data_IF_041083627305
#
_entry.id   IF_041083627305
#
_cell.length_a   1.000
_cell.length_b   1.000
_cell.length_c   1.000
_cell.angle_alpha   90.00
_cell.angle_beta   90.00
_cell.angle_gamma   90.00
#
_symmetry.space_group_name_H-M   'P 1'
#
loop_
_entity.id
_entity.type
_entity.pdbx_description
1 polymer ?
#
# COMPACT_ATOMS: atom_id res chain seq x y z
N UNK A 1 -93.57 -27.21 -4.85
CA UNK A 1 -93.76 -28.94 -4.90
C UNK A 1 -91.95 -29.30 -4.43
N UNK A 2 -92.17 -30.43 -4.25
CA UNK A 2 -91.11 -31.10 -3.39
C UNK A 2 -90.30 -32.15 -4.33
N UNK A 3 -89.26 -32.66 -4.00
CA UNK A 3 -88.08 -33.35 -2.84
C UNK A 3 -86.59 -32.73 -3.03
N UNK A 4 -85.26 -33.39 -2.71
CA UNK A 4 -85.34 -34.88 -1.43
C UNK A 4 -84.05 -34.70 -0.72
N UNK A 5 -83.80 -34.44 0.32
CA UNK A 5 -83.11 -35.31 1.07
C UNK A 5 -81.91 -35.39 0.96
N UNK A 6 -80.52 -36.47 1.98
CA UNK A 6 -80.39 -35.69 2.92
C UNK A 6 -78.84 -36.22 3.52
N UNK A 7 -78.16 -35.61 4.88
CA UNK A 7 -77.64 -36.41 5.78
C UNK A 7 -76.29 -36.04 5.40
N UNK A 8 -75.34 -36.31 7.29
CA UNK A 8 -75.07 -36.87 8.02
C UNK A 8 -74.53 -35.79 9.23
N UNK A 9 -74.54 -35.76 10.46
CA UNK A 9 -74.12 -35.15 11.46
C UNK A 9 -72.78 -35.85 12.05
N UNK A 10 -72.26 -35.22 13.28
CA UNK A 10 -71.29 -35.56 13.85
C UNK A 10 -71.62 -36.21 15.52
N UNK A 11 -70.31 -36.92 15.84
CA UNK A 11 -70.14 -37.34 16.95
C UNK A 11 -68.91 -38.18 16.97
N UNK A 12 -67.71 -38.23 17.65
CA UNK A 12 -67.07 -37.07 18.95
C UNK A 12 -66.84 -38.35 20.09
N UNK A 13 -65.13 -38.32 20.37
CA UNK A 13 -64.84 -39.31 21.17
C UNK A 13 -63.62 -38.43 21.34
N UNK A 14 -63.07 -38.42 22.80
CA UNK A 14 -62.22 -38.09 23.46
C UNK A 14 -60.74 -39.22 23.64
N UNK A 15 -59.69 -39.23 23.44
CA UNK A 15 -58.35 -39.73 24.21
C UNK A 15 -57.32 -39.39 24.37
N UNK A 16 -56.44 -39.95 25.43
CA UNK A 16 -55.10 -40.04 25.82
C UNK A 16 -54.38 -39.09 25.71
N UNK A 17 -54.10 -38.39 27.01
CA UNK A 17 -52.81 -38.07 27.44
C UNK A 17 -51.41 -38.48 27.11
N UNK A 18 -50.35 -38.40 27.21
CA UNK A 18 -49.41 -38.99 27.22
C UNK A 18 -47.98 -38.23 27.07
N UNK A 19 -47.33 -38.00 28.24
CA UNK A 19 -46.54 -37.05 29.00
C UNK A 19 -44.70 -37.43 28.01
N UNK A 20 -44.38 -37.36 27.33
CA UNK A 20 -42.49 -37.85 26.97
C UNK A 20 -41.97 -36.69 27.24
N UNK A 21 -41.03 -37.16 27.98
CA UNK A 21 -39.68 -36.49 28.33
C UNK A 21 -38.80 -36.21 27.23
N UNK A 22 -38.42 -34.99 26.73
CA UNK A 22 -37.32 -35.23 25.75
C UNK A 22 -36.11 -34.50 27.03
N UNK A 23 -34.73 -35.07 26.61
CA UNK A 23 -33.90 -35.01 27.28
C UNK A 23 -33.34 -33.30 26.56
N UNK A 24 -32.84 -32.59 27.47
CA UNK A 24 -32.19 -31.36 26.91
C UNK A 24 -30.46 -32.10 26.64
N UNK A 25 -31.16 -31.75 25.11
CA UNK A 25 -29.79 -31.89 24.41
C UNK A 25 -28.80 -30.47 24.63
N UNK A 26 -27.89 -30.25 25.51
CA UNK A 26 -26.94 -29.19 25.16
C UNK A 26 -26.59 -28.87 23.31
N UNK A 27 -26.85 -27.28 23.88
CA UNK A 27 -26.58 -26.56 22.82
C UNK A 27 -25.10 -26.00 22.46
N UNK A 28 -24.22 -27.37 21.81
CA UNK A 28 -22.80 -27.02 21.58
C UNK A 28 -23.10 -25.83 20.36
N UNK A 29 -22.45 -24.77 20.66
CA UNK A 29 -22.22 -24.12 19.43
C UNK A 29 -20.98 -24.28 18.47
N UNK A 30 -22.07 -24.53 17.53
CA UNK A 30 -20.76 -25.34 16.33
C UNK A 30 -19.94 -24.62 16.08
N UNK A 31 -18.63 -25.30 15.93
CA UNK A 31 -17.47 -24.43 15.12
C UNK A 31 -17.86 -24.63 13.49
N UNK A 32 -18.71 -25.33 13.44
CA UNK A 32 -19.03 -25.86 11.58
C UNK A 32 -19.41 -24.12 10.92
N UNK A 33 -19.63 -23.25 11.65
CA UNK A 33 -19.11 -21.87 11.01
C UNK A 33 -18.19 -21.27 10.80
N UNK A 34 -16.86 -21.15 11.21
CA UNK A 34 -15.34 -20.65 11.22
C UNK A 34 -14.78 -21.80 9.83
N UNK A 35 -15.25 -23.07 10.13
CA UNK A 35 -14.43 -23.95 9.76
C UNK A 35 -14.63 -23.90 7.78
N UNK A 36 -15.43 -23.09 7.98
CA UNK A 36 -16.27 -23.09 6.65
C UNK A 36 -15.71 -21.74 5.52
N UNK A 37 -15.20 -20.82 5.97
CA UNK A 37 -14.88 -19.44 5.58
C UNK A 37 -13.17 -19.68 5.53
N UNK A 38 -12.29 -20.54 6.16
CA UNK A 38 -10.95 -20.91 5.35
C UNK A 38 -11.15 -21.92 4.52
N UNK A 39 -12.11 -22.00 4.13
CA UNK A 39 -12.63 -23.02 3.00
C UNK A 39 -12.27 -22.34 1.69
N UNK A 40 -12.57 -20.58 1.60
CA UNK A 40 -12.79 -20.32 0.28
C UNK A 40 -11.21 -19.87 -0.16
N UNK A 41 -10.46 -19.65 0.67
CA UNK A 41 -8.87 -19.25 0.27
C UNK A 41 -8.16 -20.12 0.46
N UNK A 42 -8.74 -21.74 0.04
CA UNK A 42 -7.90 -22.44 0.11
C UNK A 42 -7.25 -22.69 -1.03
N UNK A 43 -5.86 -22.60 -0.63
CA UNK A 43 -4.34 -22.03 -1.74
C UNK A 43 -4.54 -20.34 -1.87
N UNK A 44 -3.20 -20.44 -2.82
CA UNK A 44 -3.17 -19.44 -3.42
C UNK A 44 -3.37 -19.67 -4.95
N UNK A 45 -4.73 -20.01 -5.44
CA UNK A 45 -5.38 -20.08 -6.26
C UNK A 45 -5.76 -18.50 -6.39
N UNK A 46 -6.95 -18.21 -7.56
CA UNK A 46 -7.70 -17.14 -7.90
C UNK A 46 -8.99 -17.46 -7.37
N UNK A 47 -9.84 -16.68 -6.83
CA UNK A 47 -11.48 -17.12 -6.57
C UNK A 47 -12.04 -17.73 -7.90
N UNK A 48 -12.98 -18.83 -7.12
CA UNK A 48 -13.05 -20.07 -7.91
C UNK A 48 -14.08 -19.84 -8.94
N UNK A 49 -14.79 -18.47 -8.68
CA UNK A 49 -15.81 -17.63 -9.58
C UNK A 49 -15.55 -16.53 -9.59
N UNK A 50 -15.55 -16.15 -10.71
CA UNK A 50 -14.65 -14.30 -10.95
C UNK A 50 -16.25 -13.63 -10.88
N UNK A 51 -15.76 -12.84 -10.18
CA UNK A 51 -16.78 -11.41 -9.89
C UNK A 51 -16.76 -10.79 -11.08
N UNK A 52 -18.25 -10.52 -11.45
CA UNK A 52 -18.49 -9.10 -12.47
C UNK A 52 -18.17 -7.80 -11.82
N UNK A 53 -17.75 -7.52 -10.55
CA UNK A 53 -17.53 -6.69 -9.67
C UNK A 53 -17.08 -6.89 -8.86
N UNK A 54 -16.18 -6.39 -7.76
CA UNK A 54 -15.37 -6.41 -6.98
C UNK A 54 -14.05 -5.87 -6.53
N UNK A 55 -13.64 -6.01 -5.48
CA UNK A 55 -12.30 -5.32 -4.99
C UNK A 55 -11.66 -6.15 -4.44
N UNK A 56 -10.15 -5.99 -3.92
CA UNK A 56 -8.88 -6.68 -3.52
C UNK A 56 -8.16 -5.69 -2.94
N UNK A 57 -7.83 -6.10 -1.58
CA UNK A 57 -7.19 -5.02 -0.88
C UNK A 57 -5.67 -6.07 -0.36
N UNK A 58 -4.49 -5.22 0.15
CA UNK A 58 -3.46 -5.83 0.97
C UNK A 58 -2.86 -4.79 1.76
N UNK A 59 -2.56 -5.11 3.02
CA UNK A 59 -2.42 -4.21 4.01
C UNK A 59 -0.73 -5.00 4.33
N UNK A 60 -0.14 -5.49 3.20
CA UNK A 60 1.52 -5.23 3.09
C UNK A 60 1.80 -6.55 3.17
N UNK A 61 3.20 -7.04 2.80
CA UNK A 61 3.87 -7.96 2.68
C UNK A 61 5.20 -8.13 2.76
N UNK A 62 6.07 -9.33 3.89
CA UNK A 62 7.05 -9.07 4.33
C UNK A 62 7.52 -10.23 5.51
N UNK A 63 8.38 -10.45 6.37
CA UNK A 63 8.71 -11.66 7.29
C UNK A 63 7.63 -11.37 8.32
N UNK A 64 6.03 -11.82 8.16
CA UNK A 64 5.51 -12.14 9.10
C UNK A 64 5.69 -13.39 9.67
N UNK A 65 6.04 -13.59 10.74
CA UNK A 65 6.51 -14.80 11.88
C UNK A 65 5.07 -15.45 12.39
N UNK A 66 4.45 -16.28 12.08
CA UNK A 66 3.76 -16.80 12.96
C UNK A 66 3.51 -16.87 14.48
N UNK A 67 4.83 -16.88 15.15
CA UNK A 67 5.45 -17.15 16.39
C UNK A 67 5.28 -16.14 17.17
N UNK A 68 4.98 -14.70 16.59
CA UNK A 68 4.77 -13.28 16.87
C UNK A 68 3.63 -12.71 16.81
N UNK A 69 2.74 -13.45 16.05
CA UNK A 69 1.25 -13.02 15.95
C UNK A 69 0.56 -13.42 17.27
N UNK A 70 -0.14 -12.83 18.26
CA UNK A 70 -0.94 -13.42 18.98
C UNK A 70 -2.46 -13.63 18.47
N UNK A 71 -3.17 -14.32 19.06
CA UNK A 71 -4.56 -14.75 18.14
C UNK A 71 -5.11 -13.68 18.07
N UNK A 72 -5.06 -12.88 19.53
CA UNK A 72 -5.91 -11.45 19.59
C UNK A 72 -5.66 -10.30 18.58
N UNK A 73 -4.25 -10.50 18.30
CA UNK A 73 -3.66 -9.57 17.02
C UNK A 73 -3.89 -9.75 15.86
N UNK A 74 -3.63 -11.32 15.94
CA UNK A 74 -4.43 -11.60 14.13
C UNK A 74 -5.93 -11.41 13.94
N UNK A 75 -6.87 -11.82 15.02
CA UNK A 75 -8.65 -11.59 14.90
C UNK A 75 -7.99 -9.74 14.91
N UNK A 76 -7.40 -9.31 15.18
CA UNK A 76 -7.82 -7.22 15.31
C UNK A 76 -7.27 -7.47 13.73
N UNK A 77 -6.23 -8.01 13.20
CA UNK A 77 -6.27 -7.39 12.11
C UNK A 77 -6.85 -7.89 10.58
N UNK A 78 -7.22 -9.35 10.80
CA UNK A 78 -8.33 -9.83 9.95
C UNK A 78 -9.66 -9.34 10.23
N UNK A 79 -10.17 -8.42 11.38
CA UNK A 79 -11.32 -7.56 11.15
C UNK A 79 -11.00 -6.42 10.58
N UNK A 80 -9.84 -5.60 10.70
CA UNK A 80 -9.33 -4.88 10.00
C UNK A 80 -9.21 -4.46 8.22
N UNK A 81 -9.00 -5.75 7.98
CA UNK A 81 -8.81 -6.34 6.39
C UNK A 81 -10.58 -6.10 5.58
N UNK A 82 -11.39 -6.70 6.68
CA UNK A 82 -12.73 -7.21 6.69
C UNK A 82 -13.61 -5.81 6.53
N UNK A 83 -13.02 -4.93 7.61
CA UNK A 83 -13.78 -3.51 7.21
C UNK A 83 -13.90 -3.05 6.38
N UNK A 84 -12.04 -2.97 5.59
CA UNK A 84 -11.64 -2.17 4.54
C UNK A 84 -12.53 -2.52 3.20
N UNK A 85 -12.29 -4.21 3.33
CA UNK A 85 -13.35 -5.09 2.68
C UNK A 85 -15.19 -4.42 2.37
N UNK A 86 -15.33 -4.50 3.39
CA UNK A 86 -16.51 -4.13 3.54
C UNK A 86 -17.09 -2.68 3.44
N UNK A 87 -16.10 -1.61 3.63
CA UNK A 87 -16.21 -0.50 3.19
C UNK A 87 -16.46 -0.01 1.54
N UNK A 88 -15.39 -0.41 0.85
CA UNK A 88 -15.20 -0.34 -0.61
C UNK A 88 -16.58 -1.10 -1.44
N UNK A 89 -16.28 -2.67 -1.03
CA UNK A 89 -17.82 -3.21 -1.18
C UNK A 89 -18.96 -2.08 -1.19
N UNK A 90 -19.21 -1.50 -0.16
CA UNK A 90 -20.75 -1.11 0.02
C UNK A 90 -20.66 0.35 -0.26
N UNK A 91 -19.46 0.59 -1.37
CA UNK A 91 -19.85 1.33 -2.52
C UNK A 91 -19.95 1.23 -4.03
N UNK A 92 -19.64 -0.13 -3.87
CA UNK A 92 -19.46 -1.18 -5.49
C UNK A 92 -21.16 -1.55 -5.38
N UNK A 93 -21.67 -2.19 -4.57
CA UNK A 93 -22.76 -2.84 -4.16
C UNK A 93 -24.21 -1.62 -4.54
N UNK A 94 -23.57 -0.69 -4.68
CA UNK A 94 -24.99 0.66 -4.69
C UNK A 94 -24.48 0.92 -6.29
N UNK A 95 -24.02 0.88 -6.67
CA UNK A 95 -23.52 1.56 -7.93
C UNK A 95 -22.21 2.08 -8.82
N UNK A 96 -21.62 2.36 -7.10
CA UNK A 96 -20.53 3.45 -7.25
C UNK A 96 -19.17 2.87 -7.76
N UNK A 97 -18.39 3.74 -8.17
CA UNK A 97 -17.11 3.75 -9.29
C UNK A 97 -16.12 2.92 -8.25
N UNK A 98 -14.92 2.07 -9.70
CA UNK A 98 -14.12 1.23 -8.60
C UNK A 98 -13.19 2.73 -7.94
N UNK A 99 -12.77 3.61 -8.69
CA UNK A 99 -11.95 4.77 -7.64
C UNK A 99 -12.83 5.35 -6.61
N UNK A 100 -14.06 4.99 -6.65
CA UNK A 100 -15.14 5.28 -5.01
C UNK A 100 -14.66 4.30 -3.77
N UNK A 101 -14.66 3.36 -4.18
CA UNK A 101 -14.08 1.56 -3.63
C UNK A 101 -13.00 1.86 -3.10
N UNK A 102 -11.89 1.92 -4.32
CA UNK A 102 -10.37 2.10 -3.97
C UNK A 102 -10.27 2.87 -2.73
N UNK A 103 -10.38 4.57 -2.93
CA UNK A 103 -10.08 5.35 -1.67
C UNK A 103 -10.89 4.84 -0.71
N UNK A 104 -12.11 4.35 -0.31
CA UNK A 104 -12.82 4.19 0.54
C UNK A 104 -12.30 2.64 1.53
N UNK A 105 -11.98 1.58 0.79
CA UNK A 105 -11.15 0.67 0.86
C UNK A 105 -10.06 0.85 1.69
N UNK A 106 -8.92 1.86 1.25
CA UNK A 106 -7.79 2.59 1.40
C UNK A 106 -7.78 3.39 2.80
N UNK A 107 -8.91 4.26 2.85
CA UNK A 107 -8.94 5.20 4.13
C UNK A 107 -8.91 4.15 5.19
N UNK A 108 -9.94 3.17 5.15
CA UNK A 108 -9.96 2.48 6.49
C UNK A 108 -8.44 1.59 6.77
N UNK A 109 -7.97 1.97 6.09
CA UNK A 109 -6.24 0.94 6.32
C UNK A 109 -5.40 1.98 6.29
N UNK A 110 -5.88 2.98 6.14
CA UNK A 110 -5.08 4.61 6.62
C UNK A 110 -5.65 5.08 8.52
N UNK A 111 -6.37 5.37 8.45
CA UNK A 111 -7.09 5.37 9.93
C UNK A 111 -6.87 3.99 10.39
N UNK A 112 -6.37 3.02 9.93
CA UNK A 112 -5.82 1.98 11.00
C UNK A 112 -4.83 2.07 11.87
N UNK A 113 -4.41 1.88 12.99
CA UNK A 113 -2.69 1.92 13.50
C UNK A 113 -2.22 0.45 13.56
N UNK A 114 -2.96 -0.56 12.38
CA UNK A 114 -2.11 -2.28 12.40
C UNK A 114 -1.61 -2.11 11.29
N UNK A 115 -1.86 -1.23 9.67
CA UNK A 115 -0.84 -1.24 8.86
C UNK A 115 0.41 -0.23 8.66
N UNK A 116 0.99 0.04 7.68
CA UNK A 116 1.94 1.08 7.63
C UNK A 116 1.66 2.18 6.46
N UNK A 117 0.28 2.82 7.13
CA UNK A 117 -0.11 3.86 6.16
C UNK A 117 -0.84 4.50 7.19
N UNK A 118 -1.07 6.02 6.76
CA UNK A 118 -1.65 6.89 7.39
C UNK A 118 -1.35 6.77 9.13
N UNK A 119 -2.61 6.68 9.99
CA UNK A 119 -2.02 6.37 11.40
C UNK A 119 -1.07 5.38 12.01
N UNK A 120 -0.89 4.37 11.44
CA UNK A 120 0.26 3.45 11.61
C UNK A 120 1.45 3.34 11.04
N UNK A 121 1.66 4.67 10.35
CA UNK A 121 3.17 4.34 9.48
C UNK A 121 3.95 4.15 10.41
N UNK A 122 5.45 3.61 9.61
CA UNK A 122 6.38 3.79 10.18
C UNK A 122 7.28 5.09 10.22
N UNK A 123 8.38 5.74 11.26
CA UNK A 123 9.39 6.58 11.21
C UNK A 123 10.29 6.74 10.53
N UNK A 124 10.41 7.36 9.43
CA UNK A 124 12.10 7.94 9.19
C UNK A 124 13.23 7.73 10.16
N UNK A 125 14.68 8.05 9.58
CA UNK A 125 15.76 8.44 10.58
C UNK A 125 15.51 9.03 11.81
N UNK A 126 15.27 10.07 10.75
CA UNK A 126 14.84 11.63 11.73
C UNK A 126 13.63 11.67 13.05
N UNK A 127 12.75 10.35 12.86
CA UNK A 127 11.66 10.39 13.66
C UNK A 127 10.41 11.02 13.77
N UNK A 128 10.39 11.10 12.12
CA UNK A 128 9.70 11.52 11.35
C UNK A 128 8.32 10.89 10.63
N UNK A 129 7.04 11.03 10.40
CA UNK A 129 6.23 9.88 9.59
C UNK A 129 6.53 10.87 8.03
N UNK A 130 6.42 9.99 7.07
CA UNK A 130 6.60 10.62 5.79
C UNK A 130 5.66 10.12 4.91
N UNK A 131 4.57 10.02 4.67
CA UNK A 131 3.82 9.81 3.75
C UNK A 131 3.95 9.38 2.16
N UNK A 132 3.83 8.21 1.39
CA UNK A 132 3.87 8.76 0.21
C UNK A 132 2.24 7.84 -0.27
N UNK A 133 1.30 8.08 -1.48
CA UNK A 133 0.19 7.53 -2.20
C UNK A 133 0.45 8.02 -3.22
N UNK A 134 -0.94 7.19 -4.20
CA UNK A 134 -1.16 7.24 -5.75
C UNK A 134 -2.65 6.24 -5.76
N UNK A 135 -3.42 7.12 -6.80
CA UNK A 135 -4.57 5.93 -7.23
C UNK A 135 -4.03 6.33 -8.88
N UNK A 136 -5.07 5.33 -9.64
CA UNK A 136 -5.18 5.47 -11.26
C UNK A 136 -6.59 4.71 -11.39
N UNK A 137 -6.97 5.44 -12.35
CA UNK A 137 -8.17 5.18 -13.55
C UNK A 137 -8.02 4.44 -14.64
N UNK A 138 -8.48 3.36 -14.54
CA UNK A 138 -8.16 2.99 -15.68
C UNK A 138 -8.55 3.18 -16.99
N UNK A 139 -9.93 3.44 -16.95
CA UNK A 139 -10.68 3.84 -18.10
C UNK A 139 -10.23 5.51 -19.03
N UNK A 140 -9.56 5.84 -18.30
CA UNK A 140 -9.04 7.18 -18.28
C UNK A 140 -7.62 7.38 -18.78
N UNK A 141 -6.93 6.35 -17.64
CA UNK A 141 -5.17 6.69 -17.42
C UNK A 141 -5.30 7.89 -16.67
N UNK A 142 -6.13 8.83 -16.14
CA UNK A 142 -6.11 9.75 -14.99
C UNK A 142 -4.70 8.84 -13.99
N UNK A 143 -4.03 9.75 -13.27
CA UNK A 143 -3.74 9.39 -12.40
C UNK A 143 -3.31 10.77 -11.22
N UNK A 144 -2.91 10.32 -9.53
CA UNK A 144 -2.69 11.28 -8.86
C UNK A 144 -1.97 10.64 -8.09
N UNK A 145 -0.55 11.55 -7.32
CA UNK A 145 -0.08 10.79 -6.68
C UNK A 145 0.56 11.67 -5.78
N UNK A 146 1.20 11.48 -4.29
CA UNK A 146 2.20 12.18 -3.51
C UNK A 146 2.95 12.18 -2.82
N UNK A 147 4.12 12.20 -2.62
CA UNK A 147 4.84 11.44 -1.65
C UNK A 147 5.44 12.69 -0.98
N UNK A 148 6.09 12.34 0.14
CA UNK A 148 6.79 12.83 1.50
C UNK A 148 5.90 13.81 2.13
N UNK A 149 4.69 13.66 2.33
CA UNK A 149 3.83 14.39 3.57
C UNK A 149 3.71 13.86 4.66
N UNK A 150 3.78 15.23 5.39
CA UNK A 150 3.38 14.78 7.18
C UNK A 150 2.63 15.26 8.28
N UNK A 151 1.36 15.66 7.46
CA UNK A 151 0.09 16.27 7.87
C UNK A 151 -1.08 15.75 7.16
N UNK A 152 -1.00 15.36 6.66
CA UNK A 152 -2.35 14.89 5.74
C UNK A 152 -2.94 13.53 6.26
N UNK A 153 -3.67 13.09 6.78
CA UNK A 153 -4.47 12.09 7.40
C UNK A 153 -4.29 11.05 6.95
N UNK A 154 -5.09 11.35 5.64
CA UNK A 154 -5.73 10.02 4.43
C UNK A 154 -4.54 10.60 3.26
N UNK A 155 -3.84 10.17 3.02
CA UNK A 155 -2.60 10.46 2.08
C UNK A 155 -3.34 10.09 0.48
N UNK A 156 -3.96 9.24 0.58
CA UNK A 156 -4.85 8.43 -0.77
C UNK A 156 -5.70 9.22 -1.25
N UNK A 157 -6.70 9.81 0.03
CA UNK A 157 -7.54 11.35 -0.54
C UNK A 157 -6.76 12.67 -1.52
N UNK A 158 -5.55 13.06 -0.77
CA UNK A 158 -5.12 14.22 -1.28
C UNK A 158 -4.31 13.37 -2.70
N UNK A 159 -3.70 12.04 -2.95
CA UNK A 159 -3.28 11.81 -4.49
C UNK A 159 -4.57 11.68 -5.23
N UNK A 160 -5.52 11.64 -4.78
CA UNK A 160 -6.52 11.72 -5.87
C UNK A 160 -7.32 13.18 -5.89
N UNK A 161 -7.32 13.73 -4.85
CA UNK A 161 -7.47 15.27 -4.96
C UNK A 161 -6.42 16.21 -6.23
N UNK A 162 -5.62 15.66 -6.54
CA UNK A 162 -4.77 15.73 -7.38
C UNK A 162 -4.41 15.32 -8.52
N UNK A 163 -5.05 14.21 -8.99
CA UNK A 163 -6.05 13.76 -10.10
C UNK A 163 -6.99 14.79 -10.60
N UNK A 164 -7.98 14.63 -9.27
CA UNK A 164 -9.66 15.63 -9.84
C UNK A 164 -9.23 16.89 -9.58
N UNK A 165 -8.16 17.56 -9.22
CA UNK A 165 -8.25 19.45 -8.88
C UNK A 165 -7.20 19.81 -9.57
N UNK A 166 -5.99 19.07 -10.38
CA UNK A 166 -4.93 19.85 -10.71
C UNK A 166 -4.31 19.18 -12.13
N UNK A 167 -4.08 19.95 -13.23
CA UNK A 167 -3.26 19.52 -14.35
C UNK A 167 -1.91 18.35 -14.63
N UNK A 168 -1.62 17.97 -13.26
CA UNK A 168 -0.81 17.16 -12.45
C UNK A 168 -0.93 16.04 -12.26
N UNK A 169 -0.04 15.27 -12.55
CA UNK A 169 -0.14 13.87 -11.45
C UNK A 169 0.36 13.42 -10.26
N UNK A 170 1.45 14.46 -10.27
CA UNK A 170 2.25 14.08 -8.49
C UNK A 170 2.69 15.19 -8.08
N UNK A 171 2.87 15.69 -6.78
CA UNK A 171 3.10 16.44 -6.18
C UNK A 171 4.07 15.85 -4.75
N UNK A 172 5.08 16.74 -4.57
CA UNK A 172 5.35 16.35 -3.37
C UNK A 172 6.10 17.39 -2.05
N UNK A 173 5.89 16.43 -0.56
CA UNK A 173 6.30 17.94 0.43
C UNK A 173 5.01 18.78 0.13
N UNK A 174 5.83 20.07 1.35
CA UNK A 174 5.10 21.14 1.32
C UNK A 174 4.23 22.09 0.25
N UNK A 175 4.76 21.30 -1.10
CA UNK A 175 3.96 21.66 -2.10
C UNK A 175 2.71 21.16 -2.66
N UNK A 176 2.76 19.51 -1.79
CA UNK A 176 1.48 19.20 -2.32
C UNK A 176 0.12 19.31 -0.96
N UNK A 177 0.96 19.60 0.50
CA UNK A 177 0.16 20.41 1.90
C UNK A 177 -0.17 21.79 1.09
N UNK A 178 0.56 22.47 0.29
CA UNK A 178 0.02 23.87 0.07
C UNK A 178 -1.28 23.33 -0.85
N UNK A 179 -0.91 22.65 -1.58
CA UNK A 179 -2.28 22.59 -2.61
C UNK A 179 -3.25 21.74 -1.46
N UNK A 180 -3.05 20.68 -0.86
CA UNK A 180 -4.12 20.49 0.32
C UNK A 180 -4.93 21.53 0.85
N UNK A 181 -4.70 22.11 1.33
CA UNK A 181 -5.02 23.46 1.96
C UNK A 181 -5.45 24.50 0.73
N UNK A 182 -5.11 24.55 -0.19
CA UNK A 182 -5.93 25.69 -1.06
C UNK A 182 -7.34 24.80 -1.83
N UNK A 183 -7.49 23.63 -1.97
CA UNK A 183 -8.61 22.20 -1.79
C UNK A 183 -9.43 22.65 -0.74
N UNK A 184 -9.40 23.15 0.33
CA UNK A 184 -9.98 22.83 1.80
C UNK A 184 -9.79 21.72 2.93
N UNK A 185 -8.61 20.86 2.40
CA UNK A 185 -8.24 20.06 3.14
C UNK A 185 -7.80 20.04 4.39
N UNK A 186 -8.09 19.89 5.82
CA UNK A 186 -7.42 20.13 6.75
C UNK A 186 -6.22 19.40 6.79
N UNK A 187 -5.21 19.85 7.42
CA UNK A 187 -3.52 19.56 8.63
C UNK A 187 -4.04 18.78 9.56
N UNK A 188 -3.84 17.19 9.81
CA UNK A 188 -3.52 16.88 11.12
C UNK A 188 -2.15 17.32 11.77
N UNK A 189 -1.94 17.29 13.43
CA UNK A 189 -1.25 17.20 14.04
C UNK A 189 -0.22 16.11 13.88
N UNK A 190 1.05 15.74 13.44
CA UNK A 190 1.60 14.98 13.19
C UNK A 190 1.66 13.74 14.31
N UNK A 191 1.72 13.97 15.61
CA UNK A 191 1.14 13.17 16.71
C UNK A 191 0.00 11.67 16.24
N UNK A 192 -0.83 11.97 15.23
CA UNK A 192 -1.95 11.40 14.74
C UNK A 192 -1.40 9.95 14.16
N UNK A 193 0.15 10.04 13.34
CA UNK A 193 0.31 9.45 13.06
C UNK A 193 1.61 8.44 14.16
N UNK A 194 1.89 9.01 14.94
CA UNK A 194 2.23 7.94 16.06
C UNK A 194 1.56 6.80 16.56
N UNK A 195 2.53 5.62 16.98
CA UNK A 195 1.67 4.38 17.59
C UNK A 195 3.66 4.09 18.27
N UNK A 196 2.84 3.97 19.68
CA UNK A 196 4.31 3.17 20.36
C UNK A 196 5.01 2.31 19.58
N UNK A 197 4.48 1.14 18.83
CA UNK A 197 4.95 -0.15 18.36
C UNK A 197 5.92 0.34 17.06
N UNK A 198 5.42 1.33 16.14
CA UNK A 198 6.16 1.71 15.33
C UNK A 198 7.30 2.53 15.34
N UNK A 199 7.50 3.42 16.84
CA UNK A 199 8.14 4.49 17.70
C UNK A 199 9.42 3.38 18.01
N UNK A 200 8.94 2.74 18.74
CA UNK A 200 10.25 1.21 19.04
C UNK A 200 10.71 0.64 18.01
N UNK A 201 10.14 0.21 17.09
CA UNK A 201 10.57 -0.08 15.69
C UNK A 201 11.74 0.86 15.31
N UNK A 202 11.35 2.41 15.25
CA UNK A 202 12.77 3.02 14.71
C UNK A 202 13.58 2.86 15.95
N UNK A 203 13.57 2.72 17.61
CA UNK A 203 14.42 2.95 18.73
C UNK A 203 15.50 1.50 17.97
N UNK A 204 15.04 0.43 17.75
CA UNK A 204 15.46 -0.83 17.13
C UNK A 204 16.52 -0.40 16.42
N UNK A 205 15.82 -0.02 15.31
CA UNK A 205 16.77 0.02 13.66
C UNK A 205 17.41 1.10 13.92
N UNK A 206 17.65 1.80 14.64
CA UNK A 206 19.03 2.83 15.20
C UNK A 206 19.42 2.31 16.29
N UNK A 207 19.65 1.11 16.81
CA UNK A 207 20.35 0.68 17.83
C UNK A 207 21.08 -0.57 16.99
N UNK A 208 20.35 -1.10 15.68
CA UNK A 208 21.03 -1.97 14.82
C UNK A 208 22.32 -1.13 13.99
N UNK A 209 21.76 -0.31 13.70
CA UNK A 209 22.35 0.52 12.96
C UNK A 209 23.58 1.16 13.42
N UNK A 210 23.59 1.39 14.80
CA UNK A 210 25.04 2.04 15.59
C UNK A 210 25.75 0.60 16.38
N UNK A 211 25.09 -0.43 15.95
CA UNK A 211 25.70 -1.71 16.25
C UNK A 211 27.18 -2.64 15.05
N UNK A 212 26.25 -2.38 13.85
CA UNK A 212 26.97 -2.80 12.33
C UNK A 212 27.94 -0.89 12.57
N UNK A 213 27.98 -0.23 12.65
CA UNK A 213 28.86 0.93 12.82
C UNK A 213 29.87 1.47 13.31
N UNK A 214 30.45 0.55 13.99
CA UNK A 214 31.54 0.68 15.04
C UNK A 214 32.60 0.83 13.92
N UNK A 215 32.97 1.73 13.26
CA UNK A 215 35.01 1.92 12.90
C UNK A 215 35.92 1.29 13.99
N UNK A 216 36.76 0.55 13.32
CA UNK A 216 38.37 1.09 14.14
C UNK A 216 38.45 2.57 14.31
N UNK A 217 39.20 1.98 15.80
CA UNK A 217 39.63 3.71 15.90
C UNK A 217 40.75 4.19 15.84
N UNK A 218 40.99 5.06 14.61
CA UNK A 218 42.37 5.50 14.38
C UNK A 218 42.55 6.25 15.34
N UNK A 219 44.04 6.22 15.49
CA UNK A 219 44.65 6.50 16.70
C UNK A 219 45.30 8.38 16.13
N UNK A 220 44.54 8.94 15.46
CA UNK A 220 44.67 9.98 15.20
C UNK A 220 45.44 11.18 16.77
N UNK A 221 47.06 11.45 16.31
CA UNK A 221 47.24 12.42 17.27
C UNK A 221 46.88 14.06 16.80
N UNK A 222 46.52 14.31 17.77
CA UNK A 222 46.22 16.12 18.08
C UNK A 222 47.04 17.11 17.32
N UNK A 223 47.35 17.71 16.31
CA UNK A 223 47.82 18.42 15.58
C UNK A 223 47.55 19.75 15.82
N UNK A 224 48.24 21.00 16.59
CA UNK A 224 47.96 22.54 17.18
C UNK A 224 48.68 23.07 16.18
N UNK A 225 48.32 24.06 16.30
CA UNK A 225 49.02 25.50 15.47
C UNK A 225 48.45 25.49 13.69
N UNK A 226 47.57 26.66 13.55
CA UNK A 226 46.63 27.94 14.05
C UNK A 226 48.22 29.08 13.68
N UNK A 227 46.89 29.65 13.30
CA UNK A 227 47.52 31.52 12.85
C UNK A 227 46.44 32.20 12.73
N UNK A 228 46.03 33.76 13.01
CA UNK A 228 45.36 34.52 13.49
C UNK A 228 44.72 35.30 12.56
N UNK A 229 43.08 35.83 12.83
CA UNK A 229 42.55 36.26 11.35
C UNK A 229 42.48 38.00 11.04
N UNK A 230 41.87 38.08 10.15
CA UNK A 230 41.78 39.75 9.41
C UNK A 230 40.66 40.53 10.73
N UNK A 231 40.74 41.81 10.65
CA UNK A 231 40.07 42.83 10.87
C UNK A 231 39.86 43.52 10.38
N UNK A 232 38.30 44.39 9.96
CA UNK A 232 37.17 45.01 8.99
C UNK A 232 37.62 46.39 9.21
N UNK A 233 36.81 46.98 8.02
CA UNK A 233 36.96 48.01 7.67
C UNK A 233 35.44 48.97 7.32
N UNK A 234 35.45 50.28 7.39
CA UNK A 234 33.86 51.03 7.61
C UNK A 234 34.42 52.49 7.20
N UNK A 235 33.30 53.03 7.60
CA UNK A 235 31.93 53.35 6.18
C UNK A 235 32.04 54.75 5.47
N UNK A 236 31.24 54.72 4.76
CA UNK A 236 30.91 56.17 3.95
C UNK A 236 30.48 56.09 2.07
N UNK A 237 29.56 56.13 1.23
CA UNK A 237 28.28 57.40 1.76
C UNK A 237 28.61 58.37 0.47
N UNK A 238 27.74 59.40 -0.27
CA UNK A 238 26.42 58.95 -0.49
C UNK A 238 26.39 58.83 -2.35
N UNK A 239 24.99 59.43 -3.14
CA UNK A 239 25.06 58.77 -3.94
C UNK A 239 24.69 59.58 -5.25
N UNK A 240 24.83 59.01 -6.58
CA UNK A 240 24.99 60.32 -7.73
C UNK A 240 23.82 59.13 -8.76
N UNK A 241 22.93 60.19 -9.88
CA UNK A 241 21.51 59.27 -10.41
C UNK A 241 22.31 59.52 -12.04
N UNK A 242 21.78 58.83 -12.94
CA UNK A 242 21.64 58.75 -14.42
C UNK A 242 21.37 57.35 -14.81
N UNK A 243 20.94 57.29 -15.79
CA UNK A 243 19.88 56.33 -16.91
C UNK A 243 20.23 56.59 -18.60
N UNK A 244 20.85 55.52 -18.87
CA UNK A 244 20.54 55.08 -20.44
C UNK A 244 21.15 53.99 -20.76
N UNK A 245 20.29 52.98 -21.68
CA UNK A 245 20.36 51.67 -21.68
C UNK A 245 21.70 51.16 -23.13
N UNK A 246 22.15 50.14 -23.24
CA UNK A 246 22.29 49.27 -24.25
C UNK A 246 23.84 49.48 -24.24
N UNK A 247 24.64 47.79 -24.16
CA UNK A 247 26.21 47.61 -24.84
C UNK A 247 25.52 45.94 -24.71
N UNK A 248 26.05 45.16 -25.52
CA UNK A 248 25.51 44.09 -25.48
C UNK A 248 26.26 42.53 -24.77
N UNK A 249 25.37 41.35 -24.92
CA UNK A 249 25.55 40.59 -23.32
C UNK A 249 26.77 39.68 -24.00
N UNK A 250 28.07 39.76 -23.49
CA UNK A 250 28.57 38.46 -24.02
C UNK A 250 28.25 36.68 -23.66
N UNK A 251 28.52 36.01 -24.85
CA UNK A 251 28.59 34.46 -24.61
C UNK A 251 29.19 33.88 -23.47
N UNK A 252 28.69 33.16 -22.68
CA UNK A 252 29.22 32.39 -21.26
C UNK A 252 29.90 31.44 -22.29
N UNK A 253 31.17 31.00 -21.54
CA UNK A 253 32.07 29.95 -22.20
C UNK A 253 31.43 28.70 -21.08
N UNK A 254 31.31 27.41 -22.19
CA UNK A 254 30.70 26.15 -21.44
C UNK A 254 32.38 25.68 -20.46
N UNK A 255 31.79 25.18 -19.36
CA UNK A 255 33.03 24.42 -18.32
C UNK A 255 33.37 23.39 -19.13
N UNK A 256 34.65 23.40 -18.86
CA UNK A 256 35.67 22.11 -20.11
C UNK A 256 35.72 21.28 -19.05
N UNK A 257 34.92 19.92 -19.20
CA UNK A 257 35.56 18.46 -18.47
C UNK A 257 34.72 17.23 -19.18
N UNK A 258 35.21 17.22 -20.49
CA UNK A 258 34.71 16.05 -21.57
C UNK A 258 34.79 14.42 -21.10
N UNK A 259 34.26 13.47 -20.77
CA UNK A 259 35.06 12.73 -19.80
C UNK A 259 35.06 12.03 -21.24
N UNK A 260 36.48 10.88 -21.36
CA UNK A 260 37.20 10.52 -22.56
C UNK A 260 36.83 9.14 -22.59
N UNK A 261 36.04 8.38 -23.15
CA UNK A 261 35.14 6.84 -23.73
C UNK A 261 36.32 5.84 -23.52
N UNK A 262 36.59 5.08 -22.72
CA UNK A 262 37.74 4.41 -22.79
C UNK A 262 38.15 3.18 -21.48
N UNK A 263 37.46 3.90 -20.16
CA UNK A 263 37.71 3.22 -19.00
C UNK A 263 36.41 2.53 -19.13
N UNK A 264 36.21 1.32 -18.87
CA UNK A 264 35.47 -0.08 -18.18
C UNK A 264 35.21 0.01 -16.57
N UNK A 265 34.57 0.75 -16.29
CA UNK A 265 33.91 0.59 -14.57
C UNK A 265 34.23 -0.66 -14.07
N UNK A 266 35.14 -0.93 -13.52
CA UNK A 266 35.11 -2.66 -12.75
C UNK A 266 34.14 -2.32 -12.01
N UNK A 267 33.07 -3.60 -11.68
CA UNK A 267 32.11 -3.52 -11.21
C UNK A 267 32.15 -3.51 -9.44
N UNK A 268 31.69 -2.94 -9.03
CA UNK A 268 32.14 -2.60 -7.57
C UNK A 268 32.00 -3.73 -6.47
N UNK A 269 33.24 -4.45 -5.80
CA UNK A 269 32.29 -6.10 -5.09
C UNK A 269 31.33 -5.44 -4.27
N UNK A 270 30.88 -6.74 -4.45
CA UNK A 270 29.46 -7.10 -3.28
C UNK A 270 28.19 -6.12 -2.55
N UNK A 271 27.47 -5.81 -3.33
CA UNK A 271 26.31 -5.33 -2.62
C UNK A 271 25.95 -6.63 -2.60
N UNK A 272 26.24 -7.48 -0.76
CA UNK A 272 25.88 -8.29 -0.18
C UNK A 272 24.60 -8.17 0.42
N UNK A 273 23.74 -8.01 -0.46
CA UNK A 273 22.45 -8.00 0.07
C UNK A 273 21.78 -9.42 -0.09
N UNK A 274 21.61 -10.09 1.51
CA UNK A 274 20.53 -10.87 1.79
C UNK A 274 19.28 -10.78 1.72
N UNK A 275 18.57 -11.18 0.24
CA UNK A 275 17.33 -10.97 -0.06
C UNK A 275 16.14 -10.88 1.34
N UNK A 276 15.66 -10.77 1.30
CA UNK A 276 14.20 -10.40 2.57
C UNK A 276 15.03 -9.02 3.84
N UNK A 277 16.23 -8.92 3.94
CA UNK A 277 16.41 -8.38 5.04
C UNK A 277 16.71 -6.45 4.50
N UNK A 278 16.24 -5.77 5.17
CA UNK A 278 16.21 -3.96 4.99
C UNK A 278 17.66 -3.93 5.25
N UNK A 279 19.20 -3.43 4.64
CA UNK A 279 20.40 -3.18 4.66
C UNK A 279 20.54 -2.35 6.00
N UNK A 280 19.62 -1.18 6.39
CA UNK A 280 19.93 -0.34 7.31
C UNK A 280 19.35 -1.18 8.53
N UNK A 281 18.09 -1.52 8.96
CA UNK A 281 17.13 -1.82 9.98
C UNK A 281 17.60 -3.18 10.58
N UNK A 282 17.82 -4.32 9.33
CA UNK A 282 17.51 -5.72 10.10
C UNK A 282 15.96 -6.19 10.71
N UNK A 283 15.54 -5.36 10.55
CA UNK A 283 13.62 -5.49 11.14
C UNK A 283 12.76 -5.80 9.62
N UNK A 284 12.67 -7.08 9.42
CA UNK A 284 11.34 -7.44 8.41
C UNK A 284 10.10 -7.18 8.11
N UNK A 285 9.60 -5.90 7.79
CA UNK A 285 8.31 -5.14 8.11
C UNK A 285 7.66 -4.02 6.85
N UNK A 286 7.77 -4.58 6.15
CA UNK A 286 6.88 -3.69 5.00
C UNK A 286 5.26 -3.87 5.38
N UNK A 287 4.80 -2.90 5.00
CA UNK A 287 3.15 -2.80 5.48
C UNK A 287 2.66 -1.91 4.44
N UNK A 288 3.37 -1.71 3.21
CA UNK A 288 2.11 -0.68 2.58
C UNK A 288 0.86 -1.20 2.59
N UNK A 289 -0.37 -0.29 2.27
CA UNK A 289 -1.38 -0.73 1.64
C UNK A 289 -2.18 -0.63 0.44
N UNK A 290 -3.14 -1.39 0.03
CA UNK A 290 -3.59 -0.82 -1.22
C UNK A 290 -4.65 -1.68 -1.93
N UNK A 291 -5.58 -1.01 -2.50
CA UNK A 291 -6.61 -1.63 -3.35
C UNK A 291 -6.69 -1.56 -4.74
N UNK A 292 -7.27 -2.67 -5.48
CA UNK A 292 -7.83 -2.86 -6.82
C UNK A 292 -9.12 -2.72 -7.18
N UNK A 293 -10.13 -2.31 -7.55
CA UNK A 293 -11.57 -2.71 -7.98
C UNK A 293 -11.87 -2.87 -9.29
N UNK A 294 -12.89 -3.71 -9.69
CA UNK A 294 -13.88 -3.78 -10.46
C UNK A 294 -14.82 -3.22 -10.62
N UNK A 295 -15.67 -2.54 -11.28
CA UNK A 295 -17.01 -1.86 -10.71
C UNK A 295 -18.06 -2.37 -11.74
N UNK A 296 -19.84 -1.77 -12.02
CA UNK A 296 -20.49 -2.68 -12.58
C UNK A 296 -20.64 -2.05 -14.57
N UNK A 297 -19.83 -0.87 -14.42
CA UNK A 297 -19.62 -0.64 -15.90
C UNK A 297 -18.42 -1.60 -16.00
N UNK A 298 -17.79 -2.11 -15.81
CA UNK A 298 -16.39 -2.58 -15.91
C UNK A 298 -15.29 -1.79 -15.46
N UNK A 299 -15.06 -0.79 -14.86
CA UNK A 299 -13.67 0.13 -15.28
C UNK A 299 -12.99 -0.60 -14.01
N UNK A 300 -12.18 -0.32 -13.92
CA UNK A 300 -11.09 -0.58 -13.23
C UNK A 300 -10.19 0.21 -12.35
N UNK A 301 -9.76 0.50 -11.26
CA UNK A 301 -9.09 1.46 -10.62
C UNK A 301 -7.95 0.74 -9.46
N UNK A 302 -7.27 1.26 -9.56
CA UNK A 302 -6.13 0.50 -8.69
C UNK A 302 -5.66 2.09 -7.99
N UNK A 303 -4.97 2.22 -6.40
CA UNK A 303 -4.73 3.13 -5.34
C UNK A 303 -3.52 2.05 -4.42
N UNK A 304 -2.53 2.67 -3.67
CA UNK A 304 -1.43 2.52 -2.82
C UNK A 304 -1.24 3.52 -2.10
N UNK A 305 -1.13 3.08 -0.95
CA UNK A 305 -0.32 4.66 0.63
C UNK A 305 0.41 3.67 1.64
N UNK A 306 1.31 4.38 1.69
CA UNK A 306 2.61 4.14 2.57
C UNK A 306 3.02 5.12 3.35
N UNK A 307 3.50 4.41 4.50
CA UNK A 307 4.86 5.40 5.32
C UNK A 307 6.47 5.08 4.77
N UNK A 308 6.23 3.96 3.87
CA UNK A 308 7.29 3.68 3.31
C UNK A 308 8.36 2.51 4.30
N UNK A 309 9.32 2.74 4.96
CA UNK A 309 10.35 2.07 5.57
C UNK A 309 10.49 2.42 6.80
N UNK A 310 10.76 1.86 7.76
CA UNK A 310 11.37 2.08 8.86
C UNK A 310 12.72 2.80 8.92
N UNK A 311 13.35 3.83 9.31
CA UNK A 311 15.01 4.11 9.58
C UNK A 311 15.11 4.80 8.15
N UNK A 312 13.98 4.95 7.26
CA UNK A 312 14.26 5.68 5.77
C UNK A 312 14.88 6.67 5.89
N UNK A 313 15.85 7.15 5.15
CA UNK A 313 16.51 8.36 4.83
C UNK A 313 15.09 9.52 4.56
N UNK A 314 15.52 10.54 5.51
CA UNK A 314 14.62 12.07 4.91
C UNK A 314 14.08 11.92 3.34
N UNK A 315 13.24 12.19 2.57
CA UNK A 315 13.07 12.46 1.18
C UNK A 315 13.01 10.76 0.47
N UNK A 316 13.12 9.38 1.31
CA UNK A 316 12.89 8.77 0.79
C UNK A 316 12.00 8.51 0.50
N UNK A 317 11.79 8.25 -1.09
CA UNK A 317 10.16 8.09 -1.81
C UNK A 317 9.91 6.44 -2.02
N UNK A 318 9.10 5.72 -2.10
CA UNK A 318 8.73 4.81 -2.04
C UNK A 318 8.44 4.25 -3.90
N UNK A 319 8.09 3.11 -3.86
CA UNK A 319 6.87 2.48 -5.10
C UNK A 319 5.85 2.81 -5.30
N UNK A 320 5.01 2.89 -4.03
CA UNK A 320 3.64 3.26 -3.81
C UNK A 320 2.92 4.63 -4.59
N UNK A 321 3.86 5.59 -4.89
CA UNK A 321 3.51 6.93 -5.29
C UNK A 321 3.77 6.96 -6.73
N UNK A 322 4.59 6.16 -7.43
CA UNK A 322 5.10 5.84 -8.43
C UNK A 322 4.46 4.94 -9.57
N UNK A 323 3.38 5.72 -10.16
CA UNK A 323 2.79 5.10 -10.82
C UNK A 323 3.84 4.22 -12.11
N UNK A 324 2.68 3.15 -12.08
CA UNK A 324 3.81 2.11 -13.13
C UNK A 324 4.77 1.20 -12.06
N UNK A 325 5.44 1.48 -10.87
CA UNK A 325 5.82 0.92 -9.68
C UNK A 325 5.16 -0.06 -8.34
N UNK A 326 4.28 0.71 -7.94
CA UNK A 326 3.59 0.73 -6.87
C UNK A 326 1.99 0.47 -7.30
N UNK A 327 1.64 1.41 -8.07
CA UNK A 327 0.30 1.59 -8.60
C UNK A 327 0.08 1.72 -9.78
N UNK A 328 -0.81 0.91 -10.45
CA UNK A 328 -1.30 0.60 -12.24
C UNK A 328 -2.24 0.26 -12.51
N UNK A 329 -2.99 0.98 -13.19
CA UNK A 329 -4.25 0.51 -13.80
C UNK A 329 -4.54 1.14 -15.37
N UNK A 330 -5.30 0.11 -16.13
CA UNK A 330 -5.63 0.33 -17.49
C UNK A 330 -7.04 -0.26 -17.96
N UNK A 331 -7.65 -0.07 -18.95
CA UNK A 331 -8.73 -0.80 -18.96
C UNK A 331 -8.73 -2.80 -19.33
N UNK A 332 -7.58 -2.96 -19.33
CA UNK A 332 -7.29 -4.57 -19.20
C UNK A 332 -7.04 -4.82 -17.64
N UNK A 333 -6.60 -4.12 -16.81
CA UNK A 333 -5.90 -4.68 -15.51
C UNK A 333 -5.67 -3.54 -14.44
N UNK A 334 -5.67 -3.23 -13.24
CA UNK A 334 -5.44 -2.96 -12.02
C UNK A 334 -4.14 -3.54 -11.16
N UNK A 335 -3.42 -2.79 -10.68
CA UNK A 335 -2.21 -3.56 -9.78
C UNK A 335 -2.00 -2.84 -8.80
N UNK A 336 -2.38 -3.25 -7.78
CA UNK A 336 -1.04 -2.96 -6.68
C UNK A 336 -0.31 -3.48 -5.56
N UNK A 337 0.92 -2.77 -5.04
CA UNK A 337 2.10 -3.70 -4.74
C UNK A 337 2.13 -3.17 -3.22
N UNK A 338 3.38 -3.93 -2.59
CA UNK A 338 3.78 -4.04 -1.58
C UNK A 338 5.17 -4.73 -1.06
N UNK A 339 6.20 -4.03 -0.86
CA UNK A 339 7.38 -4.64 -0.79
C UNK A 339 8.89 -4.01 -0.55
N UNK A 340 10.20 -4.52 -1.29
CA UNK A 340 11.34 -3.64 -1.22
C UNK A 340 11.14 -2.64 -2.30
N UNK A 341 10.44 -1.62 -2.01
CA UNK A 341 9.97 -0.05 -3.27
C UNK A 341 11.54 -0.12 -4.38
N UNK A 342 12.64 -0.42 -3.62
CA UNK A 342 13.50 0.17 -4.71
C UNK A 342 13.82 -0.98 -6.11
N UNK A 343 13.11 -2.31 -6.00
CA UNK A 343 12.96 -3.32 -6.90
C UNK A 343 11.57 -2.95 -7.41
N UNK A 344 10.70 -2.27 -6.75
CA UNK A 344 9.23 -2.61 -7.54
C UNK A 344 9.62 -1.08 -8.28
N UNK A 345 10.21 -0.30 -8.22
CA UNK A 345 10.59 0.91 -9.08
C UNK A 345 11.55 0.12 -10.38
N UNK A 346 12.39 -0.09 -10.29
CA UNK A 346 13.84 -0.68 -10.92
C UNK A 346 13.08 -1.42 -12.00
N UNK A 347 12.49 -2.47 -11.86
CA UNK A 347 11.26 -3.37 -12.62
C UNK A 347 10.06 -3.05 -12.92
N UNK A 348 9.43 -1.91 -12.73
CA UNK A 348 7.87 -1.62 -12.38
C UNK A 348 6.80 -2.20 -12.62
N UNK A 349 7.33 -2.80 -11.54
CA UNK A 349 6.51 -4.17 -11.06
C UNK A 349 4.74 -3.76 -11.83
N UNK A 350 4.44 -3.11 -10.82
CA UNK A 350 2.40 -2.91 -11.92
C UNK A 350 2.67 -2.30 -13.18
N UNK A 351 3.48 -1.84 -14.01
CA UNK A 351 3.48 -1.84 -15.48
C UNK A 351 3.82 -3.02 -15.91
N UNK A 352 5.17 -3.83 -15.27
CA UNK A 352 5.61 -5.06 -16.25
C UNK A 352 4.42 -6.19 -16.17
N UNK A 353 3.86 -6.06 -14.98
CA UNK A 353 2.32 -7.48 -15.10
C UNK A 353 0.97 -6.81 -15.98
N UNK A 354 1.03 -5.71 -15.79
CA UNK A 354 -0.29 -4.75 -17.16
C UNK A 354 0.39 -5.16 -18.81
N UNK A 355 1.42 -4.91 -19.02
CA UNK A 355 3.00 -4.49 -19.89
C UNK A 355 2.19 -6.36 -20.60
N UNK A 356 2.15 -7.32 -20.21
CA UNK A 356 2.44 -8.76 -20.40
C UNK A 356 0.96 -9.09 -20.42
N UNK A 357 0.02 -8.77 -19.87
CA UNK A 357 -1.48 -8.48 -20.05
C UNK A 357 -1.65 -7.98 -21.45
N UNK A 358 -1.15 -6.85 -21.86
CA UNK A 358 -1.33 -5.91 -23.18
C UNK A 358 -0.81 -6.27 -23.96
N UNK A 359 0.61 -7.30 -24.48
CA UNK A 359 1.22 -7.27 -25.10
C UNK A 359 1.69 -8.80 -25.38
N UNK A 360 0.90 -9.80 -24.60
CA UNK A 360 1.20 -10.82 -24.91
C UNK A 360 -0.19 -11.45 -24.69
N UNK A 361 -1.05 -11.17 -24.42
CA UNK A 361 -2.36 -11.60 -23.72
C UNK A 361 -2.26 -12.92 -22.88
N UNK A 362 -1.34 -12.96 -21.57
CA UNK A 362 -1.02 -13.38 -21.07
C UNK A 362 -2.18 -13.41 -19.49
N UNK A 363 -2.87 -14.56 -19.18
CA UNK A 363 -4.00 -14.61 -18.40
C UNK A 363 -3.44 -13.69 -17.09
N UNK A 364 -3.80 -13.08 -16.44
CA UNK A 364 -3.58 -11.88 -15.23
C UNK A 364 -2.83 -12.39 -14.48
N UNK A 365 -3.38 -13.87 -13.64
CA UNK A 365 -2.60 -14.43 -12.87
C UNK A 365 -1.18 -15.01 -13.21
N UNK A 366 -1.20 -15.54 -14.51
CA UNK A 366 0.09 -15.81 -14.90
C UNK A 366 1.39 -14.84 -14.99
N UNK A 367 1.23 -13.64 -15.67
CA UNK A 367 1.68 -12.45 -15.92
C UNK A 367 2.25 -11.79 -14.62
N UNK A 368 1.59 -11.97 -13.23
CA UNK A 368 1.40 -11.40 -12.06
C UNK A 368 2.49 -12.54 -11.55
N UNK A 369 2.08 -13.96 -11.24
CA UNK A 369 2.84 -14.92 -10.85
C UNK A 369 4.45 -14.59 -11.42
N UNK A 370 4.48 -14.75 -12.38
CA UNK A 370 5.86 -14.39 -13.28
C UNK A 370 6.63 -13.54 -12.94
N UNK A 371 6.39 -12.77 -12.45
CA UNK A 371 7.05 -11.05 -12.33
C UNK A 371 7.29 -11.20 -10.72
N UNK A 372 6.01 -11.83 -9.80
CA UNK A 372 6.82 -11.62 -8.40
C UNK A 372 7.95 -13.27 -8.32
N UNK A 373 7.67 -13.73 -8.60
CA UNK A 373 8.05 -15.25 -8.66
C UNK A 373 9.10 -15.73 -9.48
N UNK A 374 9.64 -14.82 -10.49
CA UNK A 374 10.73 -15.03 -11.30
C UNK A 374 11.15 -14.16 -11.17
N UNK A 375 10.63 -12.85 -11.91
CA UNK A 375 11.09 -11.32 -11.77
C UNK A 375 11.74 -10.85 -10.56
N UNK A 376 11.29 -10.64 -9.71
CA UNK A 376 11.71 -10.07 -8.62
C UNK A 376 12.73 -11.00 -7.87
N UNK A 377 12.41 -12.31 -7.52
CA UNK A 377 13.32 -13.18 -7.06
C UNK A 377 14.51 -13.36 -7.79
N UNK A 378 14.72 -13.16 -9.22
CA UNK A 378 16.17 -12.92 -10.02
C UNK A 378 16.81 -11.37 -9.41
N UNK A 379 15.88 -10.87 -9.16
CA UNK A 379 16.59 -9.42 -8.70
C UNK A 379 17.03 -9.25 -7.35
N UNK A 380 16.35 -10.29 -6.83
CA UNK A 380 16.66 -10.34 -5.33
C UNK A 380 15.87 -9.37 -4.40
N UNK A 381 14.34 -9.13 -5.16
CA UNK A 381 13.61 -8.32 -4.67
C UNK A 381 12.29 -9.14 -3.87
N UNK A 382 12.05 -8.97 -2.34
CA UNK A 382 10.82 -9.59 -1.91
C UNK A 382 9.90 -8.59 -1.73
N UNK A 383 8.63 -8.92 -1.68
CA UNK A 383 7.18 -8.17 -1.91
C UNK A 383 6.06 -9.59 -2.16
N UNK A 384 5.10 -8.53 -3.04
CA UNK A 384 3.93 -9.43 -3.39
C UNK A 384 3.47 -7.85 -4.26
N UNK A 385 2.03 -8.50 -4.71
CA UNK A 385 0.89 -7.23 -5.26
C UNK A 385 -0.49 -8.27 -5.33
N UNK A 386 -1.39 -7.20 -5.62
CA UNK A 386 -2.85 -7.58 -5.65
C UNK A 386 -2.97 -7.26 -6.81
N UNK A 387 -3.88 -7.73 -8.30
CA UNK A 387 -4.12 -7.61 -8.95
C UNK A 387 -5.49 -7.70 -9.47
N UNK A 388 -6.78 -7.39 -10.62
CA UNK A 388 -7.96 -7.67 -11.00
C UNK A 388 -7.81 -7.57 -12.09
N UNK A 389 -8.09 -8.02 -13.14
CA UNK A 389 -8.35 -7.68 -14.52
C UNK A 389 -9.78 -7.34 -14.75
N UNK A 390 -10.56 -7.05 -15.92
CA UNK A 390 -11.79 -6.31 -16.66
C UNK A 390 -12.32 -7.76 -16.52
N UNK A 391 -12.08 -9.02 -16.65
CA UNK A 391 -12.83 -10.35 -16.49
C UNK A 391 -13.16 -10.79 -15.18
N UNK A 392 -12.96 -10.10 -14.49
CA UNK A 392 -12.94 -10.34 -13.17
C UNK A 392 -11.58 -11.51 -12.64
N UNK A 393 -10.60 -11.88 -13.41
CA UNK A 393 -9.82 -12.64 -12.66
C UNK A 393 -9.24 -11.66 -11.64
N UNK A 394 -8.95 -12.27 -10.32
CA UNK A 394 -7.90 -11.61 -9.33
C UNK A 394 -6.74 -12.70 -9.22
N UNK A 395 -5.60 -11.62 -9.11
CA UNK A 395 -4.22 -12.18 -8.57
C UNK A 395 -3.31 -11.66 -7.26
N UNK A 396 -3.19 -12.70 -6.07
CA UNK A 396 -2.64 -12.17 -5.26
C UNK A 396 -1.46 -12.57 -4.71
N UNK A 397 -0.58 -12.86 -5.65
CA UNK A 397 1.44 -13.38 -5.36
C UNK A 397 2.00 -12.61 -4.82
N UNK A 398 2.64 -13.65 -3.71
CA UNK A 398 4.08 -12.91 -3.14
C UNK A 398 4.67 -13.76 -2.60
N UNK A 399 6.27 -13.80 -2.68
CA UNK A 399 7.23 -14.06 -2.66
C UNK A 399 7.98 -14.08 -1.30
N UNK A 400 7.28 -13.02 0.11
CA UNK A 400 7.36 -13.07 1.26
C UNK A 400 7.16 -14.13 2.04
N UNK A 401 7.25 -14.20 3.32
CA UNK A 401 6.59 -15.50 4.27
C UNK A 401 5.09 -15.14 4.09
N UNK A 402 4.60 -14.02 4.25
CA UNK A 402 2.80 -13.55 4.36
C UNK A 402 2.99 -12.50 3.94
N UNK A 403 1.53 -12.13 2.92
CA UNK A 403 1.10 -11.11 2.61
C UNK A 403 -0.11 -11.21 3.51
N UNK A 404 -0.94 -9.74 4.35
CA UNK A 404 -2.17 -9.64 4.57
C UNK A 404 -2.93 -8.95 3.20
N UNK A 405 -3.85 -10.14 3.18
CA UNK A 405 -4.72 -9.71 1.69
C UNK A 405 -5.85 -10.25 2.41
N UNK A 406 -6.55 -9.72 1.00
CA UNK A 406 -8.26 -9.71 0.84
C UNK A 406 -9.10 -9.37 0.30
N UNK A 407 -10.46 -10.26 -0.62
CA UNK A 407 -10.91 -10.11 -0.92
C UNK A 407 -12.61 -10.27 -1.60
N UNK A 408 -13.59 -9.39 -1.81
CA UNK A 408 -15.01 -9.68 -1.74
C UNK A 408 -15.93 -8.96 -3.24
N UNK A 409 -16.59 -9.86 -3.68
CA UNK A 409 -17.07 -9.82 -4.65
C UNK A 409 -18.45 -9.66 -4.62
N UNK A 410 -19.39 -10.26 -5.80
CA UNK A 410 -20.66 -9.82 -5.93
C UNK A 410 -22.04 -10.47 -5.10
N UNK A 411 -20.77 -11.39 -4.35
CA UNK A 411 -22.15 -12.28 -3.32
C UNK A 411 -21.46 -11.58 -1.84
N UNK A 412 -20.42 -10.39 -1.92
CA UNK A 412 -20.96 -9.45 -0.40
C UNK A 412 -19.88 -10.21 0.84
N UNK A 413 -19.25 -11.48 0.48
CA UNK A 413 -18.36 -11.98 1.37
C UNK A 413 -16.57 -12.07 1.74
N UNK A 414 -16.71 -11.10 2.64
CA UNK A 414 -14.93 -10.73 2.70
C UNK A 414 -14.51 -11.72 2.96
N UNK A 415 -13.30 -11.95 2.39
CA UNK A 415 -12.38 -13.25 2.60
C UNK A 415 -11.20 -13.28 3.06
N UNK A 416 -10.47 -12.92 3.86
CA UNK A 416 -9.09 -12.39 4.54
C UNK A 416 -7.87 -13.80 4.80
N UNK A 417 -6.66 -13.76 4.46
CA UNK A 417 -5.60 -14.01 4.68
C UNK A 417 -4.09 -14.11 4.85
N UNK A 418 -3.13 -13.90 5.64
CA UNK A 418 -1.85 -13.27 5.93
C UNK A 418 -1.20 -14.30 5.10
N UNK A 419 -1.01 -15.87 5.75
CA UNK A 419 0.08 -16.64 5.46
C UNK A 419 0.05 -17.46 3.73
N UNK A 420 0.84 -18.36 3.18
CA UNK A 420 0.19 -18.94 2.37
C UNK A 420 -0.10 -20.33 3.53
N UNK A 421 -1.13 -21.51 2.35
CA UNK A 421 -1.54 -22.53 3.19
C UNK A 421 -0.19 -23.81 3.12
N UNK A 422 -0.25 -24.54 4.33
CA UNK A 422 0.66 -25.33 4.23
C UNK A 422 0.27 -26.88 3.40
#
# INVERSE_FOLDING_TARGET
>A
MSPSFPSRMHRGLLAGTALLLAPLGCVTTSQAGAARDEAALRTDEPPRVKPKWGLVIHGGAGVISRENLTPEREAAMRAALTEALQAGHAVLAKGGRSMDAVTAAIRVMEDSPYFNAGKGAVFNHDGVNELDAAVMDGKTRMAGAVAGVHHIQNPIDLARLVMEKSPHVMMVGDGAEAFAQSQGMPLVDAKYFYTEERWQGLQRALEQEKAKGAPPAEQGQPSTQGQSPAQPSAPGQPPAQGATPGQPVTPAQPPASTPQPGQSAQPRPGSSLTPGVDPITGDHKFGTVGAVALDMDGNLAAGTSTGGMTNKRFGRVGDAPIIGAGTYADERCAVSATGHGEFFIRYTVARDICARVEYQDLPLPEAANHVVHDVLVKAGGEGGVIAMDRQGHVAMPFNSSGMYRGYIGEDGTPTVAIFQQP
#
